data_IF_544632318378
#
_entry.id   IF_544632318378
#
_cell.length_a   1.000
_cell.length_b   1.000
_cell.length_c   1.000
_cell.angle_alpha   90.00
_cell.angle_beta   90.00
_cell.angle_gamma   90.00
#
_symmetry.space_group_name_H-M   'P 1'
#
loop_
_entity.id
_entity.type
_entity.pdbx_description
1 polymer ?
#
# COMPACT_ATOMS: atom_id res chain seq x y z
N UNK A 1 0.95 25.44 50.08
CA UNK A 1 0.66 26.00 48.63
C UNK A 1 1.33 25.38 47.94
N UNK A 2 2.93 24.28 48.13
CA UNK A 2 3.16 22.98 47.57
C UNK A 2 1.83 21.74 46.85
N UNK A 3 1.39 21.53 47.80
CA UNK A 3 0.63 20.24 47.69
C UNK A 3 -0.95 20.64 46.76
N UNK A 4 -1.11 22.13 46.20
CA UNK A 4 -2.19 22.30 45.53
C UNK A 4 -1.65 22.34 44.27
N UNK A 5 -0.59 22.75 43.93
CA UNK A 5 0.14 22.76 42.86
C UNK A 5 0.27 21.08 41.83
N UNK A 6 0.89 20.41 43.12
CA UNK A 6 0.57 18.68 42.96
C UNK A 6 -0.46 18.22 42.35
N UNK A 7 -1.55 18.85 42.78
CA UNK A 7 -2.90 17.94 42.67
C UNK A 7 -3.37 18.00 41.27
N UNK A 8 -3.33 19.41 40.86
CA UNK A 8 -3.62 20.56 39.74
C UNK A 8 -2.99 19.46 38.27
N UNK A 9 -1.40 19.20 38.56
CA UNK A 9 -0.53 18.40 37.32
C UNK A 9 -1.47 17.44 37.11
N UNK A 10 -1.77 16.53 38.39
CA UNK A 10 -1.83 15.58 38.37
C UNK A 10 -3.38 15.17 37.30
N UNK A 11 -4.36 16.33 37.62
CA UNK A 11 -5.82 16.06 36.43
C UNK A 11 -5.35 16.67 35.03
N UNK A 12 -4.50 17.45 34.79
CA UNK A 12 -3.89 17.64 34.07
C UNK A 12 -3.60 16.75 33.00
N UNK A 13 -2.62 16.00 33.30
CA UNK A 13 -2.18 14.36 33.12
C UNK A 13 -3.26 13.30 33.07
N UNK A 14 -4.42 13.25 33.70
CA UNK A 14 -5.34 12.37 33.76
C UNK A 14 -6.57 12.86 32.31
N UNK A 15 -6.31 14.32 32.41
CA UNK A 15 -7.60 14.66 31.29
C UNK A 15 -7.04 14.53 29.95
N UNK A 16 -5.70 14.76 29.63
CA UNK A 16 -5.27 14.37 28.20
C UNK A 16 -4.83 13.12 27.81
N UNK A 17 -5.17 11.73 28.75
CA UNK A 17 -5.34 10.53 28.19
C UNK A 17 -6.78 10.12 27.94
N UNK A 18 -7.27 10.81 27.61
CA UNK A 18 -9.15 10.51 27.71
C UNK A 18 -9.73 10.80 25.89
N UNK A 19 -8.88 11.17 25.42
CA UNK A 19 -8.89 11.57 23.83
C UNK A 19 -7.99 10.99 22.60
N UNK A 20 -8.18 9.46 22.85
CA UNK A 20 -7.27 8.69 21.81
C UNK A 20 -8.58 7.67 21.37
N UNK A 21 -9.71 7.99 21.57
CA UNK A 21 -11.25 7.04 21.18
C UNK A 21 -10.99 7.60 19.62
N UNK A 22 -10.65 7.73 18.66
CA UNK A 22 -10.53 7.52 17.20
C UNK A 22 -10.75 6.43 16.39
N UNK A 23 -11.23 5.83 15.68
CA UNK A 23 -11.78 4.06 15.50
C UNK A 23 -10.84 3.93 14.58
N UNK A 24 -10.23 2.24 15.22
CA UNK A 24 -9.72 1.28 14.54
C UNK A 24 -9.92 1.10 13.01
N UNK A 25 -11.09 0.99 12.86
CA UNK A 25 -11.65 1.34 11.30
C UNK A 25 -11.65 2.13 9.92
N UNK A 26 -10.75 4.02 10.80
CA UNK A 26 -10.81 4.13 9.68
C UNK A 26 -9.01 4.53 9.68
N UNK A 27 -8.07 3.45 9.96
CA UNK A 27 -6.61 3.42 9.54
C UNK A 27 -6.42 2.78 8.78
N UNK A 28 -7.54 1.26 8.86
CA UNK A 28 -6.65 0.59 7.47
C UNK A 28 -7.62 0.81 6.30
N UNK A 29 -8.36 1.64 6.21
CA UNK A 29 -8.81 2.44 4.58
C UNK A 29 -7.55 2.93 4.23
N UNK A 30 -6.41 3.81 4.70
CA UNK A 30 -5.60 4.94 4.38
C UNK A 30 -4.32 4.25 3.91
N UNK A 31 -4.27 2.55 4.18
CA UNK A 31 -2.97 1.88 3.86
C UNK A 31 -3.55 0.43 2.32
N UNK A 32 -4.49 0.92 2.24
CA UNK A 32 -4.87 -0.16 1.35
C UNK A 32 -4.14 -0.12 -0.29
N UNK A 33 -3.44 -1.36 -0.44
CA UNK A 33 -2.28 -1.33 -1.48
C UNK A 33 -1.22 -0.57 -1.13
N UNK A 34 -0.83 -0.46 0.01
CA UNK A 34 0.42 0.32 0.75
C UNK A 34 1.36 -1.14 0.72
N UNK A 35 2.86 -0.98 0.98
CA UNK A 35 3.75 -1.29 1.30
C UNK A 35 4.29 -0.95 2.62
N UNK A 36 4.15 -1.38 3.86
CA UNK A 36 4.52 -0.46 5.49
C UNK A 36 5.62 -0.96 5.46
N UNK A 37 6.33 -0.71 6.13
CA UNK A 37 7.74 -0.67 6.77
C UNK A 37 7.75 -0.09 8.12
N UNK A 38 8.00 -1.58 9.18
CA UNK A 38 8.23 -0.83 10.16
C UNK A 38 9.65 -0.32 10.68
N UNK A 39 9.32 0.83 10.76
CA UNK A 39 10.75 1.80 11.84
C UNK A 39 11.20 2.05 13.18
N UNK A 40 9.97 1.09 13.34
CA UNK A 40 10.33 1.41 15.38
C UNK A 40 11.22 -0.31 15.44
N UNK A 41 10.79 -1.18 14.50
CA UNK A 41 11.10 -2.81 15.10
C UNK A 41 12.40 -3.15 13.90
N UNK A 42 12.54 -4.17 13.49
CA UNK A 42 13.65 -4.86 12.45
C UNK A 42 13.53 -4.05 11.18
N UNK A 43 12.92 -3.16 10.82
CA UNK A 43 12.63 -2.81 9.22
C UNK A 43 11.77 -4.00 8.45
N UNK A 44 10.85 -4.52 9.62
CA UNK A 44 9.79 -5.47 8.50
C UNK A 44 8.88 -4.84 7.68
N UNK A 45 8.66 -5.48 6.49
CA UNK A 45 8.29 -5.15 5.19
C UNK A 45 6.41 -5.98 5.32
N UNK A 46 5.51 -4.92 4.94
CA UNK A 46 4.22 -5.73 4.99
C UNK A 46 3.40 -5.19 3.71
N UNK A 47 2.73 -5.93 3.27
CA UNK A 47 1.53 -5.36 1.66
C UNK A 47 -0.05 -5.58 2.59
N UNK A 48 -0.47 -4.20 2.63
CA UNK A 48 -1.72 -4.28 3.13
C UNK A 48 -3.22 -4.44 1.43
N UNK A 49 -3.64 -5.76 1.80
CA UNK A 49 -4.77 -6.08 0.63
C UNK A 49 -6.06 -6.62 1.42
N UNK A 50 -6.96 -6.18 0.87
CA UNK A 50 -8.27 -6.05 1.48
C UNK A 50 -8.56 -6.09 2.79
N UNK A 51 -7.78 -5.24 3.86
CA UNK A 51 -7.85 -4.63 5.04
C UNK A 51 -7.08 -5.85 5.63
N UNK A 52 -6.43 -6.42 5.72
CA UNK A 52 -5.02 -7.50 5.82
C UNK A 52 -3.98 -7.24 5.61
N UNK A 53 -2.83 -7.49 6.12
CA UNK A 53 -1.37 -7.02 6.10
C UNK A 53 -0.97 -8.49 5.75
N UNK A 54 0.09 -8.51 5.43
CA UNK A 54 0.37 -10.10 4.43
C UNK A 54 2.62 -9.46 4.88
N UNK A 55 2.90 -10.22 5.61
CA UNK A 55 4.60 -10.29 6.26
C UNK A 55 5.03 -10.38 4.78
N UNK A 56 5.86 -10.08 4.29
CA UNK A 56 6.58 -9.60 3.10
C UNK A 56 8.06 -10.88 3.19
N UNK A 57 8.67 -10.65 4.30
CA UNK A 57 9.60 -10.95 4.89
C UNK A 57 11.01 -10.99 3.89
N UNK A 58 11.34 -12.29 3.17
CA UNK A 58 12.99 -12.11 2.69
C UNK A 58 11.95 -11.91 0.55
N UNK A 59 12.78 -11.22 -0.05
CA UNK A 59 12.27 -11.02 -1.47
C UNK A 59 11.48 -12.58 -2.19
N UNK A 60 11.70 -13.51 -1.85
CA UNK A 60 11.02 -14.64 -2.56
C UNK A 60 10.44 -14.43 -1.89
N UNK A 61 9.55 -14.75 -0.74
CA UNK A 61 8.52 -14.86 0.05
C UNK A 61 7.58 -13.76 -0.85
N UNK A 62 8.05 -12.32 -0.71
CA UNK A 62 7.33 -11.59 -1.05
C UNK A 62 6.86 -11.46 -2.48
N UNK A 63 7.70 -12.15 -3.21
CA UNK A 63 7.20 -12.29 -4.76
C UNK A 63 6.05 -13.44 -4.58
N UNK A 64 6.04 -14.49 -4.09
CA UNK A 64 4.91 -15.26 -4.25
C UNK A 64 3.62 -14.91 -3.36
N UNK A 65 3.72 -14.01 -2.40
CA UNK A 65 2.85 -13.44 -1.60
C UNK A 65 2.43 -12.54 -2.72
N UNK A 66 2.68 -11.66 -2.86
CA UNK A 66 2.57 -10.70 -4.07
C UNK A 66 1.81 -10.71 -5.17
N UNK A 67 2.66 -12.26 -6.03
CA UNK A 67 1.63 -12.97 -7.24
C UNK A 67 0.72 -13.53 -6.74
N UNK A 68 0.30 -14.13 -5.26
CA UNK A 68 -1.21 -14.59 -5.10
C UNK A 68 -2.14 -13.63 -4.96
N UNK A 69 -1.87 -12.52 -3.96
CA UNK A 69 -2.40 -11.36 -4.54
C UNK A 69 -2.99 -10.78 -5.19
N UNK A 70 -2.39 -10.95 -6.34
CA UNK A 70 -2.46 -10.32 -7.69
C UNK A 70 -4.15 -10.13 -8.59
N UNK A 71 -3.93 -9.32 -9.24
CA UNK A 71 -5.36 -9.14 -9.65
C UNK A 71 -5.00 -9.44 -11.58
N UNK A 72 -6.19 -9.89 -12.06
CA UNK A 72 -5.89 -10.20 -13.34
C UNK A 72 -6.20 -9.15 -14.41
N UNK A 73 -5.40 -8.40 -15.11
CA UNK A 73 -5.61 -7.70 -15.67
C UNK A 73 -5.80 -8.31 -17.35
N UNK A 74 -6.45 -8.03 -18.63
CA UNK A 74 -6.84 -7.80 -19.91
C UNK A 74 -5.63 -6.70 -20.44
N UNK A 75 -5.33 -7.21 -21.42
CA UNK A 75 -4.03 -6.82 -22.63
C UNK A 75 -4.34 -5.39 -22.74
N UNK A 76 -5.80 -4.83 -23.28
CA UNK A 76 -6.68 -4.06 -23.59
C UNK A 76 -6.63 -2.86 -22.28
N UNK A 77 -6.76 -3.28 -21.14
CA UNK A 77 -6.64 -2.64 -20.28
C UNK A 77 -5.28 -2.35 -19.64
N UNK A 78 -4.20 -2.63 -19.64
CA UNK A 78 -3.22 -2.92 -19.81
C UNK A 78 -2.05 -2.12 -20.39
N UNK A 79 -2.57 -2.38 -21.73
CA UNK A 79 -2.12 -1.34 -22.77
C UNK A 79 -2.69 0.28 -22.83
N UNK A 80 -4.08 0.22 -22.17
CA UNK A 80 -4.95 1.76 -22.00
C UNK A 80 -4.24 2.06 -21.44
N UNK A 81 -3.66 1.95 -20.29
CA UNK A 81 -3.13 2.94 -19.01
C UNK A 81 -1.69 2.77 -18.63
N UNK A 82 -1.02 1.75 -19.04
CA UNK A 82 0.67 1.68 -18.81
C UNK A 82 1.25 2.05 -19.80
N UNK A 83 1.01 1.89 -21.22
CA UNK A 83 1.88 2.34 -22.12
C UNK A 83 1.61 3.28 -23.00
N UNK A 84 2.53 4.35 -22.87
CA UNK A 84 2.49 5.22 -23.97
C UNK A 84 1.62 5.22 -25.30
N UNK A 85 0.16 5.86 -25.63
CA UNK A 85 -0.64 5.44 -26.68
C UNK A 85 -0.48 6.94 -27.40
N UNK A 86 -0.09 7.09 -28.30
CA UNK A 86 0.39 8.44 -29.19
C UNK A 86 -0.66 8.64 -29.82
N UNK A 87 -1.85 8.27 -30.07
CA UNK A 87 -3.02 8.60 -30.48
C UNK A 87 -4.56 9.20 -30.14
N UNK A 88 -4.78 10.65 -29.75
CA UNK A 88 -5.39 11.35 -29.08
C UNK A 88 -7.03 11.01 -29.05
N UNK A 89 -7.38 10.11 -28.75
CA UNK A 89 -9.01 10.45 -29.00
C UNK A 89 -9.44 9.68 -27.68
N UNK A 90 -10.00 10.35 -27.11
CA UNK A 90 -11.16 10.45 -25.77
C UNK A 90 -11.43 9.04 -25.26
N UNK A 91 -11.16 7.79 -25.74
CA UNK A 91 -11.55 6.50 -24.63
C UNK A 91 -10.75 6.27 -23.40
N UNK A 92 -9.46 6.72 -23.62
CA UNK A 92 -8.26 6.74 -22.45
C UNK A 92 -8.68 7.31 -21.28
N UNK A 93 -9.62 8.35 -21.64
CA UNK A 93 -9.92 8.72 -20.27
C UNK A 93 -10.92 8.08 -19.26
N UNK A 94 -11.81 7.72 -19.69
CA UNK A 94 -12.77 6.74 -19.20
C UNK A 94 -12.18 5.56 -18.39
N UNK A 95 -11.73 4.77 -19.02
CA UNK A 95 -10.94 3.58 -18.52
C UNK A 95 -10.44 4.14 -17.27
N UNK A 96 -9.32 4.80 -17.07
CA UNK A 96 -8.12 5.88 -16.40
C UNK A 96 -8.98 6.04 -15.32
N UNK A 97 -10.41 6.51 -15.24
CA UNK A 97 -10.86 7.67 -14.06
C UNK A 97 -11.58 6.70 -12.89
N UNK A 98 -12.04 5.34 -13.48
CA UNK A 98 -12.72 4.03 -12.60
C UNK A 98 -11.53 2.90 -11.94
N UNK A 99 -11.08 2.49 -13.40
CA UNK A 99 -9.73 1.22 -12.88
C UNK A 99 -8.95 1.49 -12.04
N UNK A 100 -8.18 2.50 -12.60
CA UNK A 100 -7.06 3.24 -12.39
C UNK A 100 -6.53 3.22 -10.46
N UNK A 101 -7.98 4.30 -10.01
CA UNK A 101 -7.81 4.55 -8.53
C UNK A 101 -8.21 2.91 -8.05
N UNK A 102 -8.76 2.62 -8.34
CA UNK A 102 -9.16 0.91 -7.98
C UNK A 102 -7.73 -0.15 -7.97
N UNK A 103 -6.98 0.46 -8.51
CA UNK A 103 -5.80 -0.93 -8.99
C UNK A 103 -4.63 -0.11 -8.27
N UNK A 104 -4.33 0.86 -7.84
CA UNK A 104 -3.32 1.99 -6.86
C UNK A 104 -2.76 1.11 -6.08
N UNK A 105 -1.61 0.54 -6.09
CA UNK A 105 -0.80 0.30 -5.01
C UNK A 105 -1.01 -1.33 -5.00
N UNK A 106 -2.28 -1.93 -6.13
CA UNK A 106 -2.18 -3.24 -6.56
C UNK A 106 -0.91 -3.86 -7.33
N UNK A 107 -0.77 -5.07 -7.11
CA UNK A 107 -0.43 -6.13 -7.86
C UNK A 107 -1.02 -6.59 -8.96
N UNK A 108 -0.92 -6.76 -10.42
CA UNK A 108 -1.79 -6.99 -11.46
C UNK A 108 -0.98 -7.89 -12.42
N UNK A 109 -1.73 -9.26 -12.24
CA UNK A 109 -0.91 -9.91 -13.58
C UNK A 109 -1.53 -9.78 -15.39
N UNK A 110 -0.88 -9.92 -15.97
CA UNK A 110 -1.31 -10.14 -17.43
C UNK A 110 -1.24 -11.50 -17.61
N UNK A 111 -2.69 -12.64 -17.37
CA UNK A 111 -3.09 -13.85 -17.55
C UNK A 111 -3.32 -14.24 -19.44
N UNK A 112 -2.97 -12.86 -20.31
CA UNK A 112 -3.45 -13.06 -21.51
C UNK A 112 -1.84 -12.72 -21.91
N UNK A 113 -0.82 -12.62 -21.47
CA UNK A 113 0.41 -12.64 -22.18
C UNK A 113 1.36 -13.70 -21.16
N UNK A 114 2.22 -13.08 -20.70
CA UNK A 114 3.26 -14.67 -20.52
C UNK A 114 3.03 -14.12 -18.97
N UNK A 115 2.04 -13.75 -18.21
CA UNK A 115 1.97 -13.91 -16.71
C UNK A 115 2.68 -12.83 -15.95
N UNK A 116 3.28 -11.82 -16.90
CA UNK A 116 3.92 -10.71 -16.17
C UNK A 116 3.11 -10.23 -14.96
N UNK A 117 4.22 -9.64 -13.87
CA UNK A 117 3.06 -9.39 -12.94
C UNK A 117 3.56 -7.71 -12.59
N UNK A 118 3.25 -6.97 -12.14
CA UNK A 118 3.43 -5.79 -11.87
C UNK A 118 2.76 -4.80 -10.87
N UNK A 119 3.49 -3.92 -9.74
CA UNK A 119 2.67 -3.11 -8.30
C UNK A 119 2.70 -1.64 -9.21
N UNK A 120 1.43 -1.63 -9.46
CA UNK A 120 1.11 0.12 -9.94
C UNK A 120 1.28 0.77 -9.12
N UNK A 121 1.24 2.12 -9.45
CA UNK A 121 1.73 2.87 -8.56
C UNK A 121 1.80 4.60 -9.35
N UNK A 122 1.03 5.53 -8.30
CA UNK A 122 0.64 6.78 -9.33
C UNK A 122 2.27 7.04 -9.65
N UNK A 123 1.34 8.15 -11.16
CA UNK A 123 3.09 8.55 -11.81
C UNK A 123 3.77 9.45 -10.67
N UNK A 124 4.81 9.07 -10.50
CA UNK A 124 5.44 10.68 -9.76
C UNK A 124 6.44 11.65 -10.15
N UNK A 125 6.48 11.51 -11.32
CA UNK A 125 6.67 12.57 -12.44
C UNK A 125 6.02 13.94 -12.66
N UNK A 126 5.26 14.17 -11.88
CA UNK A 126 4.52 15.27 -11.67
C UNK A 126 3.13 15.39 -13.10
N UNK A 127 2.74 14.30 -13.57
CA UNK A 127 1.90 14.20 -14.34
C UNK A 127 0.41 13.39 -13.80
N UNK A 128 -0.51 13.47 -14.13
CA UNK A 128 -2.12 12.75 -14.06
C UNK A 128 -1.73 11.38 -14.54
N UNK A 129 -1.72 10.43 -13.57
CA UNK A 129 -1.33 9.05 -14.31
C UNK A 129 -0.68 8.15 -13.40
N UNK A 130 -0.79 6.81 -14.06
CA UNK A 130 -0.08 5.62 -13.07
C UNK A 130 0.63 4.99 -13.42
N UNK A 131 2.19 4.35 -13.49
CA UNK A 131 2.79 3.55 -13.57
C UNK A 131 2.55 2.48 -13.19
N UNK A 132 3.37 0.97 -14.15
CA UNK A 132 3.71 -0.40 -13.53
C UNK A 132 4.98 -0.61 -13.37
N UNK A 133 5.11 -1.36 -12.39
CA UNK A 133 6.59 -1.57 -11.69
C UNK A 133 7.04 -3.05 -11.78
N UNK A 134 7.66 -3.44 -12.92
CA UNK A 134 7.83 -4.60 -13.19
C UNK A 134 8.15 -5.65 -11.80
N UNK A 135 7.69 -7.20 -11.60
CA UNK A 135 7.58 -7.55 -10.16
C UNK A 135 7.99 -9.18 -11.23
N UNK A 136 8.73 -9.29 -11.75
CA UNK A 136 9.65 -10.32 -12.93
C UNK A 136 9.97 -11.82 -11.64
N UNK A 137 11.25 -11.23 -11.05
CA UNK A 137 11.86 -12.24 -10.13
C UNK A 137 11.56 -11.53 -8.36
N UNK A 138 12.27 -12.40 -7.87
CA UNK A 138 12.10 -12.27 -6.33
C UNK A 138 13.04 -10.64 -6.62
N UNK A 139 13.94 -10.43 -7.00
CA UNK A 139 15.05 -9.72 -6.68
C UNK A 139 14.06 -7.78 -7.07
N UNK A 140 13.31 -8.10 -8.30
CA UNK A 140 12.44 -7.01 -8.22
C UNK A 140 11.54 -6.89 -7.21
N UNK A 141 11.07 -8.11 -6.59
CA UNK A 141 9.66 -7.03 -5.16
C UNK A 141 10.50 -6.85 -4.32
N UNK A 142 11.68 -7.14 -3.68
CA UNK A 142 12.75 -6.29 -3.29
C UNK A 142 13.01 -4.73 -3.48
N UNK A 143 12.93 -4.73 -4.88
CA UNK A 143 13.42 -2.98 -5.66
C UNK A 143 11.54 -2.62 -5.06
N UNK A 144 10.94 -3.14 -5.58
CA UNK A 144 9.34 -2.67 -5.32
C UNK A 144 9.49 -2.07 -3.52
N UNK A 145 9.75 -3.01 -2.40
CA UNK A 145 9.50 -2.76 -1.73
C UNK A 145 10.35 -1.96 -0.74
N UNK A 146 11.54 -1.94 -1.31
CA UNK A 146 12.66 -0.93 -0.86
C UNK A 146 11.92 0.55 -1.83
N UNK A 147 11.59 0.82 -2.88
CA UNK A 147 11.06 1.97 -3.63
C UNK A 147 9.99 2.83 -2.72
N UNK A 148 8.63 1.72 -2.44
CA UNK A 148 7.44 2.30 -2.38
C UNK A 148 7.05 1.55 -0.62
N UNK A 149 7.97 1.05 -0.18
CA UNK A 149 7.71 1.36 1.28
C UNK A 149 7.34 2.58 2.24
N UNK A 150 6.20 2.57 2.60
CA UNK A 150 5.87 3.65 3.68
C UNK A 150 6.26 3.26 5.05
N UNK A 151 7.37 4.34 5.66
CA UNK A 151 7.55 3.86 6.98
C UNK A 151 6.60 4.40 8.26
N UNK A 152 6.08 3.53 8.48
CA UNK A 152 5.18 3.18 9.45
C UNK A 152 5.43 2.94 11.05
N UNK A 153 4.72 3.75 11.75
CA UNK A 153 4.81 3.15 13.19
C UNK A 153 4.45 1.79 13.46
N UNK A 154 4.97 1.20 14.51
CA UNK A 154 4.54 -0.47 15.05
C UNK A 154 2.98 -0.18 14.67
N UNK A 155 2.75 0.46 16.35
CA UNK A 155 1.32 0.77 16.80
C UNK A 155 0.19 0.72 15.68
N UNK A 156 0.43 1.17 14.46
CA UNK A 156 -0.54 1.35 13.16
C UNK A 156 -0.51 0.03 12.99
N UNK A 157 0.57 -0.17 12.47
CA UNK A 157 0.70 -1.64 11.30
C UNK A 157 -0.05 -3.10 12.19
N UNK A 158 -0.29 -2.72 13.64
CA UNK A 158 -0.27 -3.70 14.39
C UNK A 158 -1.93 -3.79 14.44
N UNK A 159 -2.57 -2.39 13.88
CA UNK A 159 -3.72 -2.39 13.74
C UNK A 159 -4.44 -2.93 12.94
N UNK A 160 -3.81 -3.15 12.01
CA UNK A 160 -4.05 -4.43 10.87
C UNK A 160 -4.16 -5.72 10.89
N UNK A 161 -5.11 -6.39 10.79
CA UNK A 161 -5.51 -7.88 10.80
C UNK A 161 -4.43 -8.67 10.13
N UNK A 162 -3.77 -9.98 10.24
CA UNK A 162 -3.10 -10.87 9.93
C UNK A 162 -3.81 -11.13 8.76
N UNK A 163 -3.30 -11.08 7.32
CA UNK A 163 -3.96 -11.97 6.63
C UNK A 163 -3.11 -13.46 6.85
N UNK A 164 -4.18 -14.20 5.74
CA UNK A 164 -3.49 -15.69 5.71
C UNK A 164 -3.03 -16.50 4.11
N UNK A 165 -2.48 -17.16 3.43
CA UNK A 165 -2.56 -17.43 2.14
C UNK A 165 -2.78 -18.72 1.70
#
# INVERSE_FOLDING_TARGET
>A
MKHKLITIITIIASLSMSLYGVGANAAVSDYEGSILLDVERNGEAYYVYQGEKYFLGRPWQAFEIMRKLSLGISEDNFQTGFQQVNDIWQIYRIVNIYLFPYIQGRIVIRPEANGEAYYVTPNLAGGSGYSAEYLGRPYDAFQIMTKFGQGTQSAQIDSIPNGTL
#
